data_IF_099283616663
#
_entry.id   IF_099283616663
#
_cell.length_a   1.000
_cell.length_b   1.000
_cell.length_c   1.000
_cell.angle_alpha   90.00
_cell.angle_beta   90.00
_cell.angle_gamma   90.00
#
_symmetry.space_group_name_H-M   'P 1'
#
loop_
_entity.id
_entity.type
_entity.pdbx_description
1 polymer ?
#
# COMPACT_ATOMS: atom_id res chain seq x y z
N UNK A 1 -3.51 -4.34 -4.37
CA UNK A 1 -3.45 -3.55 -3.94
C UNK A 1 -4.94 -2.91 -3.45
N UNK A 2 -6.23 -2.90 -4.42
CA UNK A 2 -6.96 -2.45 -3.85
C UNK A 2 -8.13 -2.60 -2.76
N UNK A 3 -7.63 -3.69 -2.38
CA UNK A 3 -8.00 -4.05 -0.71
C UNK A 3 -6.94 -3.50 0.48
N UNK A 4 -5.98 -2.96 0.06
CA UNK A 4 -4.87 -2.01 0.72
C UNK A 4 -5.57 -1.35 1.29
N UNK A 5 -5.97 -0.03 -0.09
CA UNK A 5 -5.93 1.05 -0.17
C UNK A 5 -7.87 1.18 0.97
N UNK A 6 -8.53 0.29 0.13
CA UNK A 6 -9.81 0.52 0.92
C UNK A 6 -9.31 0.58 2.71
N UNK A 7 -8.43 -0.14 2.81
CA UNK A 7 -8.34 -0.70 4.36
C UNK A 7 -8.07 0.78 5.06
N UNK A 8 -6.99 1.57 4.39
CA UNK A 8 -6.02 2.68 4.56
C UNK A 8 -7.44 3.59 4.94
N UNK A 9 -8.03 3.69 3.70
CA UNK A 9 -9.21 5.14 3.60
C UNK A 9 -10.15 4.84 5.00
N UNK A 10 -10.94 3.45 4.78
CA UNK A 10 -11.61 2.83 6.00
C UNK A 10 -11.25 2.98 7.34
N UNK A 11 -9.77 2.81 7.66
CA UNK A 11 -9.19 3.63 9.23
C UNK A 11 -9.24 4.62 8.95
N UNK A 12 -8.56 5.73 8.19
CA UNK A 12 -9.02 7.23 8.45
C UNK A 12 -10.28 7.33 8.76
N UNK A 13 -11.49 7.25 7.51
CA UNK A 13 -12.63 7.60 7.97
C UNK A 13 -13.27 6.94 9.32
N UNK A 14 -12.98 5.81 10.21
CA UNK A 14 -13.48 5.53 11.13
C UNK A 14 -12.46 6.20 11.68
N UNK A 15 -11.57 6.88 12.39
CA UNK A 15 -11.21 7.58 12.86
C UNK A 15 -12.00 8.73 14.20
N UNK A 16 -13.16 8.86 13.59
CA UNK A 16 -13.69 9.82 13.81
C UNK A 16 -15.41 9.61 14.40
N UNK A 17 -15.72 8.59 13.29
CA UNK A 17 -17.15 8.27 13.43
C UNK A 17 -17.25 7.05 14.36
N UNK A 18 -18.14 7.68 15.43
CA UNK A 18 -18.39 6.72 16.33
C UNK A 18 -19.96 5.21 15.86
N UNK A 19 -20.24 5.16 14.57
CA UNK A 19 -20.84 4.38 13.58
C UNK A 19 -20.80 3.14 14.71
N UNK A 20 -21.59 2.11 14.81
CA UNK A 20 -21.44 0.46 15.37
C UNK A 20 -20.52 -0.13 14.03
N UNK A 21 -20.38 0.32 12.99
CA UNK A 21 -19.62 -0.43 11.96
C UNK A 21 -18.21 0.10 12.14
N UNK A 22 -17.83 1.68 12.51
CA UNK A 22 -16.19 1.84 13.26
C UNK A 22 -15.63 1.54 14.26
N UNK A 23 -16.66 1.21 15.35
CA UNK A 23 -16.30 0.35 16.87
C UNK A 23 -15.05 -0.62 16.68
N UNK A 24 -14.99 -1.28 15.83
CA UNK A 24 -14.30 -2.56 15.78
C UNK A 24 -13.40 -1.89 14.94
N UNK A 25 -13.30 -1.06 13.97
CA UNK A 25 -12.29 -1.00 12.80
C UNK A 25 -11.33 0.30 13.24
N UNK A 26 -11.91 0.75 14.50
CA UNK A 26 -10.84 1.74 15.44
C UNK A 26 -9.85 0.96 15.72
N UNK A 27 -9.79 -0.13 16.35
CA UNK A 27 -9.14 -1.29 17.36
C UNK A 27 -8.49 -1.55 16.52
N UNK A 28 -8.28 -1.89 15.57
CA UNK A 28 -7.42 -2.40 14.61
C UNK A 28 -6.22 -2.24 13.97
N UNK A 29 -5.32 -2.37 14.63
CA UNK A 29 -3.66 -1.20 14.93
C UNK A 29 -2.76 -1.96 13.39
N UNK A 30 -3.30 -3.37 13.16
CA UNK A 30 -2.16 -4.12 12.03
C UNK A 30 -3.27 -4.95 11.09
N UNK A 31 -2.58 -5.13 10.13
CA UNK A 31 -3.23 -6.17 9.46
C UNK A 31 -1.88 -7.03 8.73
N UNK A 32 -1.87 -8.18 9.18
CA UNK A 32 -0.72 -9.12 8.08
C UNK A 32 -1.10 -9.98 7.18
N UNK A 33 -1.02 -9.87 5.51
CA UNK A 33 -1.30 -10.90 4.67
C UNK A 33 0.13 -11.50 4.38
N UNK A 34 -0.26 -12.86 4.50
CA UNK A 34 0.70 -13.71 3.86
C UNK A 34 1.03 -13.59 2.19
N UNK A 35 2.08 -13.70 1.57
CA UNK A 35 1.96 -13.68 0.30
C UNK A 35 3.21 -14.59 -0.20
N UNK A 36 3.34 -14.51 -1.10
CA UNK A 36 4.49 -15.35 -2.38
C UNK A 36 4.91 -13.87 -2.95
N UNK A 37 6.41 -14.50 -3.16
CA UNK A 37 7.63 -13.46 -3.85
C UNK A 37 6.86 -12.91 -4.77
N UNK A 38 6.25 -13.36 -6.28
CA UNK A 38 5.63 -12.66 -7.12
C UNK A 38 4.12 -11.87 -6.76
N UNK A 39 4.14 -12.06 -6.00
CA UNK A 39 3.05 -11.19 -5.31
C UNK A 39 3.13 -9.99 -4.72
N UNK A 40 4.84 -10.08 -4.27
CA UNK A 40 5.40 -8.78 -3.91
C UNK A 40 5.95 -7.82 -4.83
N UNK A 41 6.49 -8.82 -6.20
CA UNK A 41 7.40 -8.36 -7.16
C UNK A 41 5.69 -7.52 -7.79
N UNK A 42 4.52 -8.00 -7.81
CA UNK A 42 3.58 -7.21 -8.92
C UNK A 42 3.08 -6.33 -8.36
N UNK A 43 2.76 -6.04 -6.67
CA UNK A 43 2.41 -4.88 -6.18
C UNK A 43 3.53 -4.18 -5.78
N UNK A 44 5.16 -4.29 -5.76
CA UNK A 44 6.08 -3.15 -6.26
C UNK A 44 5.62 -2.38 -7.60
N UNK A 45 5.14 -3.29 -8.50
CA UNK A 45 4.98 -3.03 -9.81
C UNK A 45 3.82 -1.93 -10.02
N UNK A 46 2.89 -2.89 -9.49
CA UNK A 46 1.64 -1.93 -9.30
C UNK A 46 1.46 -0.32 -8.67
N UNK A 47 2.67 -0.29 -8.13
CA UNK A 47 2.52 0.82 -6.92
C UNK A 47 3.40 2.02 -7.50
N UNK A 48 3.74 1.44 -9.30
CA UNK A 48 5.14 2.46 -10.15
C UNK A 48 6.54 1.80 -9.86
N UNK A 49 6.95 0.86 -9.17
CA UNK A 49 8.32 0.69 -8.76
C UNK A 49 8.91 -0.28 -10.16
N UNK A 50 10.21 0.38 -10.54
CA UNK A 50 10.49 -0.15 -11.68
C UNK A 50 12.22 -1.02 -11.47
N UNK A 51 12.87 -1.54 -11.80
CA UNK A 51 13.94 -2.19 -11.96
C UNK A 51 15.61 -1.05 -12.08
N UNK A 52 14.68 -0.03 -12.51
CA UNK A 52 15.78 0.98 -12.78
C UNK A 52 16.27 1.48 -11.39
N UNK A 53 14.91 1.76 -10.33
CA UNK A 53 14.95 2.64 -9.31
C UNK A 53 15.19 1.68 -7.75
N UNK A 54 14.62 0.19 -7.66
CA UNK A 54 15.28 -1.04 -7.38
C UNK A 54 14.90 -2.52 -7.65
N UNK A 55 15.29 -3.63 -6.85
CA UNK A 55 15.54 -4.75 -7.61
C UNK A 55 14.07 -5.53 -7.20
N UNK A 56 13.11 -5.27 -8.04
CA UNK A 56 11.82 -5.90 -7.66
C UNK A 56 11.15 -7.43 -8.11
N UNK A 57 12.43 -7.58 -9.09
CA UNK A 57 12.18 -9.13 -9.07
C UNK A 57 12.62 -10.10 -8.51
N UNK A 58 13.58 -10.09 -7.50
CA UNK A 58 14.07 -10.84 -6.51
C UNK A 58 13.45 -10.89 -5.11
N UNK A 59 12.62 -10.74 -4.80
CA UNK A 59 12.06 -10.51 -3.45
C UNK A 59 12.63 -12.15 -3.13
N UNK A 60 13.11 -12.20 -1.81
CA UNK A 60 14.14 -12.90 -0.92
C UNK A 60 13.23 -13.79 0.19
N UNK A 61 13.45 -14.40 0.77
CA UNK A 61 12.88 -15.49 2.11
C UNK A 61 12.29 -14.20 2.94
N UNK A 62 11.26 -14.38 3.10
CA UNK A 62 10.64 -13.18 4.05
C UNK A 62 10.33 -11.71 4.13
N UNK A 63 10.69 -11.45 2.55
CA UNK A 63 10.92 -10.06 1.93
C UNK A 63 9.24 -9.04 2.36
N UNK A 64 9.23 -8.54 2.69
CA UNK A 64 8.04 -7.84 3.27
C UNK A 64 7.87 -6.27 3.13
N UNK A 65 6.43 -5.91 2.63
CA UNK A 65 5.95 -4.36 2.39
C UNK A 65 5.00 -4.22 3.47
N UNK A 66 5.51 -3.06 3.98
CA UNK A 66 4.78 -2.10 4.88
C UNK A 66 4.13 -0.97 4.21
N UNK A 67 2.66 -0.99 4.76
CA UNK A 67 2.13 -0.06 4.66
C UNK A 67 1.58 0.78 5.54
N UNK A 68 1.99 2.51 6.17
CA UNK A 68 2.16 2.63 7.44
C UNK A 68 1.24 3.97 7.44
N UNK A 69 0.06 4.20 8.29
CA UNK A 69 -1.09 5.12 7.90
C UNK A 69 -0.64 5.93 9.16
N UNK A 70 -0.32 7.68 8.54
CA UNK A 70 0.28 8.63 9.85
C UNK A 70 -0.99 9.34 10.19
N UNK A 71 -1.24 10.11 10.91
CA UNK A 71 -1.72 11.33 10.95
C UNK A 71 -0.87 12.54 11.27
N UNK A 72 -0.76 13.62 10.77
CA UNK A 72 0.47 14.83 10.74
C UNK A 72 -0.49 15.76 10.20
N UNK A 73 -0.56 16.94 11.46
CA UNK A 73 -1.23 18.00 11.25
C UNK A 73 -2.75 17.64 10.81
N UNK A 74 -2.90 16.79 11.56
CA UNK A 74 -4.64 16.44 11.56
C UNK A 74 -5.13 15.97 10.33
N UNK A 75 -3.51 15.49 9.36
CA UNK A 75 -4.16 15.47 7.65
C UNK A 75 -3.65 13.64 7.88
N UNK A 76 -4.26 12.84 6.90
CA UNK A 76 -4.15 11.17 6.80
C UNK A 76 -2.33 11.15 5.61
N UNK A 77 -1.55 10.67 6.12
CA UNK A 77 0.07 10.83 5.42
C UNK A 77 -0.04 8.71 5.52
N UNK A 78 0.58 8.24 4.34
CA UNK A 78 1.33 7.28 4.03
C UNK A 78 3.01 6.86 4.14
N UNK A 79 3.54 6.14 4.63
CA UNK A 79 4.91 6.02 4.45
C UNK A 79 4.97 4.12 3.83
N UNK A 80 5.80 4.00 3.32
CA UNK A 80 5.67 2.32 2.65
C UNK A 80 7.21 2.24 2.99
N UNK A 81 7.58 1.32 3.37
CA UNK A 81 8.88 0.65 4.19
C UNK A 81 8.94 -1.10 3.17
N UNK A 82 10.21 -1.44 2.84
CA UNK A 82 10.25 -2.63 2.38
C UNK A 82 11.56 -2.81 3.25
N UNK A 83 11.71 -4.43 3.03
CA UNK A 83 12.49 -5.21 3.36
C UNK A 83 13.34 -6.30 2.07
N UNK A 84 13.93 -7.05 1.50
CA UNK A 84 14.16 -7.98 1.03
C UNK A 84 14.01 -8.88 1.50
N UNK A 85 15.06 -9.38 2.50
CA UNK A 85 15.11 -10.81 3.09
C UNK A 85 14.64 -10.17 4.71
N UNK A 86 14.09 -11.46 5.41
CA UNK A 86 13.42 -11.48 6.98
C UNK A 86 14.76 -10.85 7.59
N UNK A 87 15.74 -10.61 7.51
CA UNK A 87 16.75 -10.02 8.33
C UNK A 87 17.24 -8.31 7.91
N UNK A 88 16.86 -8.36 6.99
CA UNK A 88 16.72 -6.52 6.48
C UNK A 88 16.24 -5.63 7.59
N UNK A 89 16.87 -4.76 7.58
CA UNK A 89 16.19 -3.28 8.14
C UNK A 89 15.31 -2.77 7.19
N UNK A 90 13.90 -2.37 7.49
CA UNK A 90 13.11 -2.12 6.32
C UNK A 90 13.27 -0.59 6.27
N UNK A 91 13.35 -0.13 4.46
CA UNK A 91 13.98 1.20 4.12
C UNK A 91 13.12 1.45 3.82
N UNK A 92 12.77 3.41 3.91
CA UNK A 92 11.43 3.51 2.97
C UNK A 92 11.54 3.70 1.94
N UNK A 93 10.66 3.15 1.36
CA UNK A 93 10.28 3.42 -0.58
C UNK A 93 9.16 4.66 -0.97
N UNK A 94 8.77 4.91 0.08
CA UNK A 94 7.98 6.08 -0.72
C UNK A 94 7.87 7.29 -1.31
N UNK A 95 9.46 7.78 -1.08
CA UNK A 95 9.63 8.50 -3.07
C UNK A 95 10.10 7.50 -4.33
N UNK A 96 9.96 6.24 -4.24
CA UNK A 96 9.82 5.68 -5.77
C UNK A 96 8.31 5.29 -5.82
N UNK A 97 7.35 5.48 -4.92
CA UNK A 97 6.15 5.29 -5.82
C UNK A 97 5.05 6.21 -6.36
N UNK A 98 4.47 5.76 -7.15
CA UNK A 98 4.09 7.24 -8.06
C UNK A 98 3.09 7.83 -7.22
N UNK A 99 3.17 9.34 -7.03
CA UNK A 99 2.26 10.21 -6.61
C UNK A 99 2.55 10.88 -5.36
N UNK A 100 3.84 9.98 -4.97
CA UNK A 100 4.36 10.75 -3.49
C UNK A 100 5.71 11.39 -3.74
N UNK A 101 5.74 12.62 -2.89
CA UNK A 101 6.77 13.48 -2.81
C UNK A 101 8.29 12.46 -2.57
N UNK A 102 9.36 12.85 -3.71
CA UNK A 102 10.43 12.71 -4.00
C UNK A 102 11.43 13.40 -2.32
N UNK A 103 11.00 13.87 -1.91
CA UNK A 103 11.83 14.41 -0.67
C UNK A 103 10.95 14.30 0.51
N UNK A 104 10.57 13.44 0.45
CA UNK A 104 9.66 13.12 2.16
C UNK A 104 9.40 11.46 2.22
N UNK A 105 9.50 11.06 3.46
CA UNK A 105 8.70 9.82 3.57
C UNK A 105 7.79 9.61 3.57
N UNK A 106 7.02 11.14 3.40
CA UNK A 106 5.23 11.02 4.63
C UNK A 106 5.00 11.60 3.06
N UNK A 107 4.23 10.68 2.18
CA UNK A 107 3.18 10.90 1.07
C UNK A 107 1.89 11.20 1.36
N UNK A 108 1.03 12.26 0.92
CA UNK A 108 -0.21 12.70 1.26
C UNK A 108 -1.01 11.30 0.88
N UNK A 109 -1.99 10.85 1.55
CA UNK A 109 -3.07 9.56 1.70
C UNK A 109 -3.80 9.96 0.27
N UNK A 110 -4.53 10.78 -0.22
CA UNK A 110 -5.04 11.19 -1.18
C UNK A 110 -4.51 11.49 -2.69
N UNK A 111 -3.34 11.83 -2.25
CA UNK A 111 -2.74 11.84 -3.63
C UNK A 111 -1.97 10.31 -3.77
N UNK A 112 -1.64 9.74 -3.08
CA UNK A 112 -1.55 8.18 -3.32
C UNK A 112 -2.73 7.44 -3.70
N UNK A 113 -3.77 7.41 -3.12
CA UNK A 113 -5.07 6.98 -3.88
C UNK A 113 -5.07 7.40 -5.31
N UNK A 114 -4.72 9.09 -5.35
CA UNK A 114 -5.42 9.06 -7.12
C UNK A 114 -4.53 8.76 -7.98
N UNK A 115 -3.19 8.82 -7.15
CA UNK A 115 -2.34 8.23 -8.64
C UNK A 115 -1.97 6.24 -8.81
N UNK A 116 -2.90 6.07 -7.92
CA UNK A 116 -2.72 4.08 -8.05
C UNK A 116 -3.99 4.12 -9.00
N UNK A 117 -4.83 4.74 -9.27
CA UNK A 117 -6.38 4.78 -10.31
C UNK A 117 -6.22 3.81 -11.33
N UNK A 118 -5.38 4.08 -11.92
CA UNK A 118 -4.82 3.35 -13.25
C UNK A 118 -4.71 2.20 -12.89
N UNK A 119 -4.11 1.73 -12.36
CA UNK A 119 -3.47 0.13 -11.73
C UNK A 119 -5.38 -0.80 -10.86
N UNK A 120 -5.79 -0.18 -10.57
CA UNK A 120 -7.02 -0.56 -10.02
C UNK A 120 -7.92 -1.07 -11.24
N UNK A 121 -8.82 -2.01 -10.86
CA UNK A 121 -9.61 -2.37 -11.69
C UNK A 121 -11.18 -1.00 -12.31
N UNK A 122 -10.98 -0.78 -13.36
CA UNK A 122 -11.79 -0.20 -13.68
C UNK A 122 -13.18 -0.41 -13.42
N UNK A 123 -13.27 -1.49 -13.26
CA UNK A 123 -14.91 -2.05 -12.89
C UNK A 123 -14.85 -3.37 -11.67
N UNK A 124 -15.56 -4.30 -11.82
CA UNK A 124 -15.35 -5.88 -11.11
C UNK A 124 -14.47 -6.67 -11.55
N UNK A 125 -13.12 -6.30 -10.55
CA UNK A 125 -12.30 -7.18 -10.53
C UNK A 125 -12.41 -9.03 -10.58
N UNK A 126 -13.62 -9.25 -10.89
CA UNK A 126 -13.53 -10.61 -10.61
C UNK A 126 -13.92 -10.75 -12.02
N UNK A 127 -14.91 -9.98 -12.84
CA UNK A 127 -15.05 -9.77 -14.50
C UNK A 127 -13.77 -9.63 -14.93
N UNK A 128 -13.27 -8.90 -14.52
CA UNK A 128 -11.45 -8.66 -15.33
C UNK A 128 -10.79 -9.72 -15.31
N UNK A 129 -10.73 -10.06 -14.15
CA UNK A 129 -9.68 -11.23 -13.97
C UNK A 129 -10.50 -12.71 -15.17
N UNK A 130 -11.22 -12.61 -15.05
CA UNK A 130 -12.02 -13.91 -15.85
C UNK A 130 -12.00 -13.40 -17.25
N UNK A 131 -12.09 -12.57 -17.57
CA UNK A 131 -12.20 -11.54 -19.18
C UNK A 131 -10.90 -12.38 -19.96
N UNK A 132 -11.85 -12.80 -20.93
CA UNK A 132 -10.71 -13.88 -22.11
C UNK A 132 -10.01 -12.94 -23.07
N UNK A 133 -8.67 -12.94 -22.32
CA UNK A 133 -7.63 -12.13 -23.54
C UNK A 133 -7.67 -12.98 -24.67
#
# INVERSE_FOLDING_TARGET
LNGIIDKLQQKWECLNDNSSKCIWYKRIKFYGLSAHDVTISALLVALGINSQNMDIYHPQYGATVFFELYRFNNQPYVKFLYSNIYSDEPQSITHFIRGCPLTSDLCPLEEFIIAQKDYLPATDIEKECHEKM
#
